data_IF_168592426391
#
_entry.id   IF_168592426391
#
_cell.length_a   1.000
_cell.length_b   1.000
_cell.length_c   1.000
_cell.angle_alpha   90.00
_cell.angle_beta   90.00
_cell.angle_gamma   90.00
#
_symmetry.space_group_name_H-M   'P 1'
#
loop_
_entity.id
_entity.type
_entity.pdbx_description
1 polymer ?
#
# COMPACT_ATOMS: atom_id res chain seq x y z
N UNK A 1 -0.12 -10.55 -25.45
CA UNK A 1 -0.28 -9.09 -24.08
C UNK A 1 -1.40 -8.97 -23.89
N UNK A 2 -1.60 -8.91 -22.75
CA UNK A 2 -3.43 -8.86 -22.10
C UNK A 2 -3.81 -7.83 -21.37
N UNK A 3 -2.72 -7.00 -21.48
CA UNK A 3 -2.77 -5.13 -20.31
C UNK A 3 -1.38 -5.18 -20.11
N UNK A 4 -1.46 -4.13 -18.84
CA UNK A 4 -0.44 -2.99 -18.06
C UNK A 4 -0.90 -2.91 -16.70
N UNK A 5 0.08 -3.22 -15.88
CA UNK A 5 -0.71 -2.88 -14.41
C UNK A 5 0.69 -1.41 -13.55
N UNK A 6 0.55 -0.43 -13.70
CA UNK A 6 1.84 0.37 -12.94
C UNK A 6 1.03 0.74 -11.43
N UNK A 7 1.72 -0.19 -10.94
CA UNK A 7 1.38 -0.30 -9.01
C UNK A 7 2.17 0.91 -8.60
N UNK A 8 2.80 1.90 -9.20
CA UNK A 8 3.26 3.19 -8.76
C UNK A 8 2.42 4.44 -9.41
N UNK A 9 1.63 5.20 -8.27
CA UNK A 9 0.59 6.00 -8.67
C UNK A 9 1.53 7.27 -9.65
N UNK A 10 0.71 7.57 -10.87
CA UNK A 10 1.52 9.28 -11.10
C UNK A 10 1.79 10.38 -10.49
N UNK A 11 1.75 11.30 -10.55
CA UNK A 11 2.18 12.77 -9.94
C UNK A 11 0.18 13.59 -10.03
N UNK A 12 -0.62 12.90 -10.67
CA UNK A 12 -1.93 13.02 -10.45
C UNK A 12 -2.68 11.83 -9.09
N UNK A 13 -1.87 11.16 -8.76
CA UNK A 13 -2.31 9.98 -7.65
C UNK A 13 -3.11 8.87 -8.41
N UNK A 14 -3.18 8.67 -9.55
CA UNK A 14 -3.95 7.85 -10.24
C UNK A 14 -3.11 6.93 -10.44
N UNK A 15 -3.08 5.45 -10.36
CA UNK A 15 -3.32 4.03 -10.81
C UNK A 15 -2.89 3.93 -12.08
N UNK A 16 -2.32 3.22 -12.93
CA UNK A 16 -3.10 3.26 -14.52
C UNK A 16 -2.60 1.83 -15.07
N UNK A 17 -3.45 1.69 -15.37
CA UNK A 17 -3.92 0.22 -15.85
C UNK A 17 -4.53 0.22 -17.15
N UNK A 18 -3.93 -0.90 -17.97
CA UNK A 18 -4.36 -1.01 -19.46
C UNK A 18 -4.75 -2.21 -19.30
N UNK A 19 -6.30 -2.21 -19.67
CA UNK A 19 -7.05 -3.81 -20.15
C UNK A 19 -7.40 -4.17 -21.12
N UNK A 20 -6.92 -5.33 -21.80
CA UNK A 20 -7.67 -5.98 -23.06
C UNK A 20 -8.90 -6.41 -22.95
N UNK A 21 -9.76 -5.50 -22.65
CA UNK A 21 -11.44 -6.23 -22.74
C UNK A 21 -11.66 -7.33 -23.75
N UNK A 22 -11.47 -7.19 -24.99
CA UNK A 22 -11.53 -8.54 -25.67
C UNK A 22 -11.21 -9.98 -25.14
N UNK A 23 -9.56 -9.33 -25.28
CA UNK A 23 -8.69 -11.01 -24.74
C UNK A 23 -9.38 -11.18 -23.56
N UNK A 24 -9.49 -10.58 -22.09
CA UNK A 24 -10.07 -10.90 -21.17
C UNK A 24 -11.11 -11.67 -21.31
N UNK A 25 -12.28 -11.25 -21.93
CA UNK A 25 -13.50 -11.97 -22.01
C UNK A 25 -13.44 -13.18 -22.80
N UNK A 26 -12.52 -13.36 -23.49
CA UNK A 26 -11.98 -14.69 -24.46
C UNK A 26 -11.34 -15.61 -23.10
N UNK A 27 -10.66 -15.22 -22.36
CA UNK A 27 -10.06 -15.80 -21.83
C UNK A 27 -10.88 -16.77 -20.48
N UNK A 28 -11.60 -15.50 -19.72
CA UNK A 28 -12.76 -15.79 -18.77
C UNK A 28 -13.67 -16.93 -19.45
N UNK A 29 -13.58 -16.93 -20.62
CA UNK A 29 -14.87 -18.29 -21.14
C UNK A 29 -14.51 -19.16 -21.62
N UNK A 30 -13.01 -19.21 -21.75
CA UNK A 30 -12.04 -20.36 -21.79
C UNK A 30 -12.25 -21.11 -20.74
N UNK A 31 -12.74 -20.41 -19.22
CA UNK A 31 -12.47 -20.71 -18.47
C UNK A 31 -11.30 -20.50 -17.04
N UNK A 32 -10.70 -19.50 -17.91
CA UNK A 32 -9.19 -18.99 -17.05
C UNK A 32 -9.49 -18.58 -15.63
N UNK A 33 -8.59 -19.22 -14.20
CA UNK A 33 -9.14 -18.41 -13.38
C UNK A 33 -8.26 -17.57 -13.13
N UNK A 34 -8.53 -16.20 -12.67
CA UNK A 34 -7.60 -14.74 -12.73
C UNK A 34 -7.57 -14.91 -10.87
N UNK A 35 -6.56 -14.78 -10.52
CA UNK A 35 -5.58 -14.57 -9.12
C UNK A 35 -6.42 -13.80 -8.77
N UNK A 36 -6.31 -13.60 -7.04
CA UNK A 36 -7.13 -12.37 -6.50
C UNK A 36 -6.92 -10.82 -6.64
N UNK A 37 -5.90 -10.44 -7.26
CA UNK A 37 -5.51 -9.22 -7.67
C UNK A 37 -6.02 -9.03 -8.71
N UNK A 38 -6.24 -9.84 -9.61
CA UNK A 38 -6.55 -9.60 -10.58
C UNK A 38 -8.27 -9.48 -10.62
N UNK A 39 -8.96 -10.64 -9.95
CA UNK A 39 -10.09 -10.28 -9.70
C UNK A 39 -11.05 -9.23 -9.55
N UNK A 40 -9.91 -8.41 -8.33
CA UNK A 40 -10.51 -6.99 -7.90
C UNK A 40 -9.97 -6.40 -8.75
N UNK A 41 -9.05 -6.00 -9.55
CA UNK A 41 -9.03 -4.98 -11.23
C UNK A 41 -10.03 -5.29 -11.91
N UNK A 42 -10.28 -6.66 -12.26
CA UNK A 42 -11.57 -6.85 -13.20
C UNK A 42 -12.94 -6.42 -12.74
N UNK A 43 -12.92 -6.26 -11.14
CA UNK A 43 -14.15 -6.05 -10.33
C UNK A 43 -14.38 -4.42 -10.76
N UNK A 44 -13.06 -3.95 -10.39
CA UNK A 44 -13.49 -2.06 -10.11
C UNK A 44 -13.41 -1.76 -11.73
N UNK A 45 -13.25 -2.82 -12.78
CA UNK A 45 -13.12 -2.01 -14.28
C UNK A 45 -14.62 -2.87 -14.88
N UNK A 46 -15.48 -3.72 -13.91
CA UNK A 46 -16.65 -3.88 -14.01
C UNK A 46 -16.59 -5.25 -14.87
N UNK A 47 -16.14 -6.06 -15.16
CA UNK A 47 -15.99 -7.05 -15.88
C UNK A 47 -16.54 -8.52 -15.25
N UNK A 48 -16.48 -8.12 -14.08
CA UNK A 48 -16.32 -9.41 -12.77
C UNK A 48 -17.25 -9.29 -12.10
N UNK A 49 -17.94 -9.64 -11.16
CA UNK A 49 -19.26 -9.35 -9.92
C UNK A 49 -17.85 -8.74 -8.70
N UNK A 50 -18.03 -7.61 -8.33
CA UNK A 50 -17.66 -7.18 -7.27
C UNK A 50 -17.47 -8.23 -5.72
N UNK A 51 -15.80 -8.81 -5.97
CA UNK A 51 -15.57 -9.46 -4.54
C UNK A 51 -15.46 -8.74 -3.57
N UNK A 52 -15.93 -9.58 -2.06
CA UNK A 52 -15.91 -8.90 -0.65
C UNK A 52 -14.42 -8.07 -0.54
N UNK A 53 -14.56 -7.10 -0.72
CA UNK A 53 -13.53 -5.92 0.06
C UNK A 53 -12.64 -6.59 1.17
N UNK A 54 -11.69 -7.87 1.48
CA UNK A 54 -11.01 -8.36 2.86
C UNK A 54 -10.41 -6.87 3.22
N UNK A 55 -11.17 -6.47 4.07
CA UNK A 55 -10.44 -5.51 5.34
C UNK A 55 -9.01 -5.31 5.76
N UNK A 56 -8.32 -4.42 4.37
CA UNK A 56 -7.07 -4.26 5.05
C UNK A 56 -6.59 -4.44 6.32
N UNK A 57 -6.11 -5.41 6.79
CA UNK A 57 -5.53 -5.69 8.11
C UNK A 57 -5.04 -3.83 8.00
N UNK A 58 -5.17 -3.34 9.05
CA UNK A 58 -5.14 -2.27 9.09
C UNK A 58 -3.55 -2.10 9.86
N UNK A 59 -2.35 -2.04 8.69
CA UNK A 59 -1.22 -1.35 9.24
C UNK A 59 -0.97 -0.05 9.84
N UNK A 60 -2.30 0.08 10.57
CA UNK A 60 -2.12 0.99 11.86
C UNK A 60 -0.46 1.10 12.31
N UNK A 61 0.35 2.36 12.56
CA UNK A 61 1.59 2.37 13.39
C UNK A 61 2.82 1.75 12.98
N UNK A 62 3.16 2.76 11.57
CA UNK A 62 4.54 3.07 11.41
C UNK A 62 4.18 4.78 11.92
N UNK A 63 4.74 5.04 13.27
CA UNK A 63 4.90 6.17 13.66
C UNK A 63 6.19 6.87 12.44
N UNK A 64 5.81 7.65 11.80
CA UNK A 64 6.91 9.16 10.95
C UNK A 64 7.35 10.16 11.49
N UNK A 65 8.04 9.41 13.01
CA UNK A 65 8.97 10.36 13.74
C UNK A 65 10.03 9.55 14.53
N UNK A 66 11.09 9.30 13.55
CA UNK A 66 12.56 8.78 13.76
C UNK A 66 13.23 10.56 14.49
N UNK A 67 13.32 10.76 15.32
CA UNK A 67 14.09 12.50 15.44
C UNK A 67 15.84 11.61 15.35
N UNK A 68 16.11 12.00 14.47
CA UNK A 68 17.47 11.77 13.84
C UNK A 68 18.20 13.07 14.82
N UNK A 69 19.23 12.73 16.27
CA UNK A 69 20.05 13.41 16.80
C UNK A 69 20.83 12.01 17.64
N UNK A 70 21.43 11.42 17.32
CA UNK A 70 22.91 11.82 17.57
C UNK A 70 23.23 12.55 18.38
N UNK A 71 23.85 11.83 19.81
CA UNK A 71 24.33 11.97 21.28
C UNK A 71 25.05 13.33 20.49
N UNK A 72 25.11 14.35 21.82
CA UNK A 72 26.24 14.65 22.87
C UNK A 72 25.78 15.50 24.24
N UNK A 73 26.79 14.63 25.53
CA UNK A 73 25.79 15.05 26.90
C UNK A 73 25.65 16.28 27.38
N UNK A 74 24.87 16.57 28.25
CA UNK A 74 24.68 17.41 29.18
C UNK A 74 24.91 16.80 30.85
N UNK A 75 25.73 16.78 31.06
CA UNK A 75 26.24 16.39 32.68
C UNK A 75 26.53 17.86 33.14
N UNK A 76 25.03 18.55 34.25
CA UNK A 76 25.35 19.26 35.12
C UNK A 76 24.19 20.01 36.11
N UNK A 77 24.56 19.43 37.33
CA UNK A 77 23.89 20.14 38.53
C UNK A 77 23.49 19.33 39.51
N UNK A 78 24.29 19.13 40.44
CA UNK A 78 24.11 18.79 41.94
C UNK A 78 24.75 20.15 42.58
N UNK A 79 23.73 21.06 42.56
CA UNK A 79 24.29 22.11 43.90
C UNK A 79 23.43 21.60 45.16
N UNK A 80 23.97 22.03 46.23
CA UNK A 80 23.20 22.40 47.95
C UNK A 80 23.77 21.26 48.82
N UNK A 81 24.78 21.77 49.55
CA UNK A 81 24.81 21.84 50.71
C UNK A 81 24.03 20.80 51.82
N UNK A 82 24.92 19.84 52.43
CA UNK A 82 24.57 19.86 53.86
C UNK A 82 26.03 19.55 54.78
N UNK A 83 26.13 20.81 55.80
CA UNK A 83 26.24 20.74 57.29
C UNK A 83 27.60 19.50 57.87
N UNK A 84 28.76 19.59 57.92
CA UNK A 84 29.13 20.19 59.56
C UNK A 84 30.87 20.34 59.72
#
# INVERSE_FOLDING_TARGET
MVGHYDPLPGKDGMKRVGLDFERIRYWLSVGAQPSDTVARLLGKAGILPQFPRRKAAQHADRPANAPATSSVPESEGKGGGSVL
#
